data_IF_136250289148
#
_entry.id   IF_136250289148
#
_cell.length_a   1.000
_cell.length_b   1.000
_cell.length_c   1.000
_cell.angle_alpha   90.00
_cell.angle_beta   90.00
_cell.angle_gamma   90.00
#
_symmetry.space_group_name_H-M   'P 1'
#
loop_
_entity.id
_entity.type
_entity.pdbx_description
1 polymer ?
#
# COMPACT_ATOMS: atom_id res chain seq x y z
N UNK A 1 -4.81 7.44 21.46
CA UNK A 1 -6.01 6.63 21.26
C UNK A 1 -5.50 6.19 20.23
N UNK A 2 -6.00 4.65 19.84
CA UNK A 2 -5.70 4.23 18.57
C UNK A 2 -6.45 3.29 18.11
N UNK A 3 -7.21 3.37 16.75
CA UNK A 3 -7.99 2.62 16.15
C UNK A 3 -7.30 1.90 15.73
N UNK A 4 -8.30 0.20 14.96
CA UNK A 4 -7.89 -0.55 14.69
C UNK A 4 -8.69 -1.04 13.50
N UNK A 5 -8.47 -0.69 11.90
CA UNK A 5 -9.08 -1.07 11.01
C UNK A 5 -9.06 -2.38 10.07
N UNK A 6 -10.19 -3.09 9.66
CA UNK A 6 -10.04 -4.35 9.32
C UNK A 6 -10.47 -4.74 7.56
N UNK A 7 -9.81 -3.63 6.88
CA UNK A 7 -10.34 -3.78 5.37
C UNK A 7 -10.90 -2.30 5.46
N UNK A 8 -11.38 -1.91 3.92
CA UNK A 8 -11.91 -0.77 3.56
C UNK A 8 -11.55 0.37 3.39
N UNK A 9 -11.90 1.71 3.25
CA UNK A 9 -11.30 2.78 3.05
C UNK A 9 -11.44 3.63 4.52
N UNK A 10 -10.21 4.40 4.77
CA UNK A 10 -9.96 5.55 5.62
C UNK A 10 -9.66 6.81 5.13
N UNK A 11 -10.73 7.40 4.60
CA UNK A 11 -11.44 8.76 4.20
C UNK A 11 -10.77 9.70 5.19
N UNK A 12 -11.42 9.59 5.72
CA UNK A 12 -11.60 10.67 7.50
C UNK A 12 -10.57 11.14 7.42
N UNK A 13 -10.23 12.04 8.78
CA UNK A 13 -9.24 12.95 9.48
C UNK A 13 -9.13 11.95 10.72
N UNK A 14 -7.95 11.35 10.87
CA UNK A 14 -7.93 10.62 12.29
C UNK A 14 -6.71 10.96 13.10
N UNK A 15 -7.29 11.41 14.43
CA UNK A 15 -6.14 11.86 15.60
C UNK A 15 -5.76 10.64 16.54
N UNK A 16 -4.55 10.40 15.84
CA UNK A 16 -4.10 8.73 16.81
C UNK A 16 -3.52 7.83 16.11
N UNK A 17 -2.83 6.77 16.21
CA UNK A 17 -2.38 5.68 15.99
C UNK A 17 -3.13 4.75 15.22
N UNK A 18 -2.67 4.47 13.61
CA UNK A 18 -4.05 3.33 13.34
C UNK A 18 -3.14 1.91 13.09
N UNK A 19 -3.88 1.04 13.35
CA UNK A 19 -3.17 0.00 12.94
C UNK A 19 -4.20 -0.92 11.99
N UNK A 20 -3.30 -1.52 11.12
CA UNK A 20 -4.08 -1.84 9.86
C UNK A 20 -4.35 -3.77 10.36
N UNK A 21 -5.32 -4.41 10.37
CA UNK A 21 -5.01 -5.74 10.30
C UNK A 21 -6.14 -6.61 9.91
N UNK A 22 -5.95 -7.48 8.91
CA UNK A 22 -7.01 -8.74 8.81
C UNK A 22 -6.21 -8.97 7.06
N UNK A 23 -8.14 -10.06 6.85
CA UNK A 23 -7.06 -10.50 5.36
C UNK A 23 -7.86 -9.82 4.53
N UNK A 24 -8.74 -8.10 4.56
CA UNK A 24 -8.92 -7.21 3.36
C UNK A 24 -7.86 -5.81 3.16
N UNK A 25 -7.96 -6.24 1.62
CA UNK A 25 -6.67 -4.31 1.64
C UNK A 25 -7.58 -3.22 2.03
N UNK A 26 -6.76 -2.49 2.90
CA UNK A 26 -6.75 -1.09 3.48
C UNK A 26 -6.74 -0.07 2.64
N UNK A 27 -7.59 0.64 2.18
CA UNK A 27 -6.76 2.10 1.49
C UNK A 27 -6.75 3.01 2.21
N UNK A 28 -6.02 4.04 2.63
CA UNK A 28 -6.07 5.27 3.55
C UNK A 28 -5.79 6.21 2.55
N UNK A 29 -6.43 7.01 2.48
CA UNK A 29 -6.01 8.24 1.78
C UNK A 29 -6.91 9.06 2.30
N UNK A 30 -6.97 9.24 3.70
CA UNK A 30 -7.25 10.42 4.89
C UNK A 30 -6.36 10.76 5.07
N UNK A 31 -6.10 11.40 6.47
CA UNK A 31 -5.09 11.81 7.16
C UNK A 31 -4.60 11.59 8.93
N UNK A 32 -3.52 10.44 8.97
CA UNK A 32 -3.42 10.06 10.03
C UNK A 32 -2.65 10.99 10.57
N UNK A 33 -2.98 11.80 12.02
CA UNK A 33 -2.42 12.04 12.84
C UNK A 33 -1.98 11.45 14.16
N UNK A 34 -0.70 10.39 13.42
CA UNK A 34 -0.19 9.76 14.34
C UNK A 34 0.53 8.55 13.56
N UNK A 35 0.98 7.24 13.74
CA UNK A 35 1.48 6.29 13.48
C UNK A 35 0.82 5.35 12.46
N UNK A 36 1.02 4.77 11.76
CA UNK A 36 0.26 4.02 10.75
C UNK A 36 1.31 2.14 11.43
N UNK A 37 0.91 1.14 11.66
CA UNK A 37 0.72 0.29 11.86
C UNK A 37 0.54 -0.69 10.90
N UNK A 38 0.72 -2.24 10.13
CA UNK A 38 0.74 -2.56 9.20
C UNK A 38 0.95 -4.41 9.92
N UNK A 39 0.39 -4.94 10.01
CA UNK A 39 0.42 -5.98 10.30
C UNK A 39 -0.62 -7.75 9.71
N UNK A 40 -0.43 -8.98 10.38
CA UNK A 40 -1.51 -10.05 10.37
C UNK A 40 -2.05 -9.95 9.09
N UNK A 41 -0.69 -10.34 7.99
CA UNK A 41 -1.03 -10.63 6.49
C UNK A 41 -1.49 -9.41 5.74
N UNK A 42 -1.81 -8.30 5.99
CA UNK A 42 -2.88 -7.29 5.55
C UNK A 42 -2.02 -6.10 4.64
N UNK A 43 -2.90 -5.63 3.78
CA UNK A 43 -2.77 -5.12 2.73
C UNK A 43 -2.84 -3.47 2.86
N UNK A 44 -2.62 -2.70 3.49
CA UNK A 44 -2.77 -1.12 3.60
C UNK A 44 -1.88 -0.29 2.61
N UNK A 45 -2.58 0.22 1.07
CA UNK A 45 -2.21 1.79 -0.08
C UNK A 45 -2.85 3.03 0.89
N UNK A 46 -1.38 3.46 1.02
CA UNK A 46 -1.00 4.67 1.73
C UNK A 46 -1.06 5.75 0.37
N UNK A 47 -2.19 6.54 0.32
CA UNK A 47 -2.43 7.57 -0.53
C UNK A 47 -2.45 8.86 -0.26
N UNK A 48 -3.10 8.65 1.19
CA UNK A 48 -3.15 10.19 2.06
C UNK A 48 -1.97 10.50 3.01
N UNK A 49 -1.77 10.80 3.69
CA UNK A 49 -0.46 11.62 4.39
C UNK A 49 -1.01 10.90 6.00
N UNK A 50 0.50 10.13 6.33
CA UNK A 50 0.60 9.91 7.67
C UNK A 50 1.45 11.04 8.54
N UNK A 51 1.26 11.31 9.33
CA UNK A 51 2.12 12.50 10.22
C UNK A 51 2.82 12.36 11.12
N UNK A 52 2.72 10.60 11.54
CA UNK A 52 3.89 10.02 12.28
C UNK A 52 4.62 8.94 11.49
N UNK A 53 5.29 7.96 11.88
CA UNK A 53 5.97 6.83 11.42
C UNK A 53 5.09 5.96 10.74
N UNK A 54 5.60 5.03 9.60
CA UNK A 54 4.36 4.31 8.90
C UNK A 54 5.16 2.76 9.06
N UNK A 55 4.91 1.91 9.73
CA UNK A 55 5.56 0.69 10.03
C UNK A 55 5.22 -0.62 9.35
N UNK A 56 5.41 -1.54 8.59
CA UNK A 56 4.93 -1.99 7.65
C UNK A 56 6.10 -3.54 8.54
N UNK A 57 4.97 -4.38 9.86
CA UNK A 57 5.42 -5.58 10.66
C UNK A 57 5.11 -6.56 10.15
N UNK A 58 5.34 -7.44 10.48
CA UNK A 58 5.60 -8.99 10.14
C UNK A 58 4.48 -9.43 9.53
N UNK A 59 4.58 -10.26 7.98
CA UNK A 59 3.79 -10.72 7.21
C UNK A 59 2.80 -9.22 6.65
N UNK A 60 2.75 -7.90 7.13
CA UNK A 60 2.11 -6.63 6.61
C UNK A 60 3.05 -6.39 5.46
N UNK A 61 1.93 -5.77 4.17
CA UNK A 61 2.52 -4.79 3.54
C UNK A 61 2.31 -3.49 3.03
N UNK A 62 2.38 -3.04 3.02
CA UNK A 62 2.22 -0.98 2.97
C UNK A 62 2.85 -0.77 1.50
N UNK A 63 1.63 -0.53 0.77
CA UNK A 63 1.99 0.41 -0.12
C UNK A 63 1.94 1.76 -0.47
N UNK A 64 3.22 2.53 0.23
CA UNK A 64 3.08 3.67 0.28
C UNK A 64 3.07 4.61 -1.20
N UNK A 65 2.36 5.24 -1.66
CA UNK A 65 1.90 6.69 -2.49
C UNK A 65 2.15 7.77 -2.40
N UNK A 66 1.83 7.72 -0.96
CA UNK A 66 1.35 9.07 -0.21
C UNK A 66 2.40 9.39 0.30
N UNK A 67 2.40 10.71 1.58
CA UNK A 67 3.00 11.31 1.67
C UNK A 67 3.27 10.66 3.54
N UNK A 68 4.74 10.25 4.57
CA UNK A 68 4.68 10.17 5.53
C UNK A 68 5.85 11.04 6.19
N UNK A 69 5.45 11.79 6.87
CA UNK A 69 6.21 13.11 7.83
C UNK A 69 7.25 13.05 8.21
N UNK A 70 7.66 11.32 8.94
CA UNK A 70 8.59 10.89 9.76
C UNK A 70 9.35 9.73 9.27
N UNK A 71 9.70 8.24 9.89
CA UNK A 71 9.97 7.65 9.35
C UNK A 71 9.12 6.33 8.43
N UNK A 72 9.41 5.46 8.06
CA UNK A 72 8.83 4.43 7.32
C UNK A 72 9.96 2.86 7.63
N UNK A 73 9.45 2.33 8.21
CA UNK A 73 10.25 1.28 8.90
C UNK A 73 9.30 -0.26 7.95
N UNK A 74 10.51 -0.83 7.44
CA UNK A 74 9.76 -2.32 7.38
C UNK A 74 10.38 -3.56 8.45
N UNK A 75 9.66 -3.94 8.86
CA UNK A 75 9.95 -4.72 10.14
C UNK A 75 9.55 -6.32 10.42
N UNK A 76 10.05 -6.75 9.35
CA UNK A 76 9.79 -8.01 8.64
C UNK A 76 8.58 -8.34 8.00
N UNK A 77 7.80 -6.90 7.27
CA UNK A 77 6.67 -6.69 6.31
C UNK A 77 7.74 -6.54 5.53
N UNK A 78 6.72 -6.37 4.44
CA UNK A 78 6.85 -5.41 2.98
C UNK A 78 6.64 -4.06 2.92
N UNK A 79 7.35 -3.78 2.25
CA UNK A 79 7.03 -2.05 1.96
C UNK A 79 7.72 -1.59 0.74
N UNK A 80 6.56 -1.02 0.14
CA UNK A 80 6.84 -0.32 -0.90
C UNK A 80 6.53 1.06 -1.11
N UNK A 81 7.63 1.94 -1.28
CA UNK A 81 7.66 3.15 -1.36
C UNK A 81 7.56 3.73 -3.28
N UNK A 82 6.44 4.30 -3.39
CA UNK A 82 6.20 5.21 -4.49
C UNK A 82 6.01 6.69 -4.20
N UNK A 83 5.55 6.71 -3.24
CA UNK A 83 5.34 8.41 -2.70
C UNK A 83 6.59 9.18 -2.16
N UNK A 84 6.47 10.12 -1.33
CA UNK A 84 7.50 10.64 -0.14
C UNK A 84 7.55 10.32 0.89
N UNK A 85 8.80 9.91 1.27
CA UNK A 85 9.29 9.92 3.33
C UNK A 85 10.03 11.50 3.24
N UNK A 86 9.69 12.16 4.41
CA UNK A 86 10.20 12.86 4.90
C UNK A 86 11.35 12.59 5.64
N UNK A 87 11.03 11.91 6.63
CA UNK A 87 12.17 11.16 7.70
C UNK A 87 12.71 9.72 6.60
N UNK A 88 13.45 9.05 7.65
CA UNK A 88 14.28 7.92 7.14
C UNK A 88 13.61 7.01 6.51
N UNK A 89 13.96 6.19 5.35
CA UNK A 89 13.53 4.65 5.09
C UNK A 89 14.70 3.59 5.99
N UNK A 90 13.88 2.75 6.68
CA UNK A 90 14.47 1.86 7.18
C UNK A 90 14.05 0.19 7.60
N UNK A 91 15.23 -1.01 6.40
CA UNK A 91 14.83 -2.04 6.99
C UNK A 91 15.25 -2.89 7.99
N UNK A 92 14.66 -3.26 8.66
CA UNK A 92 14.18 -4.61 9.66
C UNK A 92 14.07 -5.67 9.48
N UNK A 93 14.75 -6.04 8.78
CA UNK A 93 14.70 -7.68 8.27
C UNK A 93 13.23 -7.99 7.92
N UNK A 94 12.38 -7.11 7.28
CA UNK A 94 11.58 -7.26 5.62
C UNK A 94 12.09 -6.91 4.99
N UNK A 95 11.25 -6.64 3.57
CA UNK A 95 11.42 -5.96 1.78
C UNK A 95 10.98 -4.71 1.86
N UNK A 96 12.19 -3.75 1.37
CA UNK A 96 12.02 -2.62 0.40
C UNK A 96 11.91 -2.34 -0.42
N UNK A 97 11.17 -2.07 -1.49
CA UNK A 97 11.19 -1.30 -2.53
C UNK A 97 10.91 -0.01 -2.59
N UNK A 98 12.30 0.83 -2.88
CA UNK A 98 11.83 2.04 -3.32
C UNK A 98 11.80 2.83 -5.33
N UNK A 99 11.03 3.01 -5.32
CA UNK A 99 10.42 3.15 -6.79
C UNK A 99 11.45 4.74 -7.26
N UNK A 100 11.25 4.66 -8.53
CA UNK A 100 12.35 5.34 -9.22
C UNK A 100 12.05 6.95 -8.85
N UNK A 101 10.31 7.09 -9.03
CA UNK A 101 9.85 8.44 -8.25
C UNK A 101 9.50 8.81 -7.16
N UNK A 102 9.85 7.67 -6.34
CA UNK A 102 9.44 7.82 -4.71
C UNK A 102 11.11 8.96 -4.37
N UNK A 103 10.69 9.90 -3.37
CA UNK A 103 10.97 10.87 -2.97
C UNK A 103 11.58 10.30 -1.59
N UNK A 104 12.50 10.04 -1.33
CA UNK A 104 13.09 10.02 0.59
C UNK A 104 13.78 10.93 0.54
N UNK A 105 13.89 11.97 1.85
CA UNK A 105 14.41 13.18 1.80
C UNK A 105 15.22 12.92 3.06
N UNK A 106 15.62 12.04 4.58
CA UNK A 106 16.09 11.58 5.22
C UNK A 106 16.79 10.30 4.72
N UNK A 107 17.60 9.20 5.29
CA UNK A 107 18.52 8.24 4.99
C UNK A 107 17.27 6.97 4.82
N UNK A 108 18.06 6.20 3.73
CA UNK A 108 17.67 4.80 3.38
C UNK A 108 18.58 3.85 3.89
N UNK A 109 18.28 2.71 4.75
CA UNK A 109 18.87 2.91 5.88
C UNK A 109 18.35 0.71 6.15
N UNK A 110 19.50 -0.31 5.53
CA UNK A 110 19.10 -1.43 5.64
C UNK A 110 19.23 -2.21 4.12
N UNK A 111 18.30 -3.23 3.54
CA UNK A 111 18.71 -3.73 2.10
C UNK A 111 17.49 -3.14 1.37
N UNK A 112 17.34 -2.91 0.47
CA UNK A 112 16.52 -2.56 -0.40
C UNK A 112 16.21 -3.55 -1.85
N UNK A 113 15.05 -3.65 -2.39
CA UNK A 113 14.61 -4.68 -3.40
C UNK A 113 15.23 -4.10 -4.41
N UNK A 114 15.60 -4.07 -5.54
CA UNK A 114 15.79 -3.38 -6.69
C UNK A 114 14.65 -2.76 -7.91
N UNK A 115 13.36 -4.49 -7.66
CA UNK A 115 12.29 -4.83 -8.26
C UNK A 115 11.41 -4.43 -7.62
N UNK A 116 9.99 -4.03 -7.67
CA UNK A 116 8.50 -4.33 -7.36
C UNK A 116 8.34 -5.58 -6.39
N UNK A 117 7.64 -5.32 -5.50
CA UNK A 117 7.74 -7.16 -4.55
C UNK A 117 6.88 -7.15 -4.88
N UNK A 118 6.62 -8.76 -5.55
CA UNK A 118 5.61 -9.45 -6.25
C UNK A 118 3.96 -8.73 -5.48
N UNK A 119 2.90 -8.35 -6.06
CA UNK A 119 1.69 -7.88 -5.90
C UNK A 119 1.68 -9.70 -4.36
N UNK A 120 1.36 -9.74 -3.30
CA UNK A 120 0.75 -10.53 -2.41
C UNK A 120 -0.40 -11.67 -3.41
N UNK A 121 -0.22 -12.39 -3.83
CA UNK A 121 -0.62 -13.30 -5.08
C UNK A 121 -2.40 -13.03 -5.26
N UNK A 122 -2.77 -12.08 -5.71
CA UNK A 122 -3.79 -11.34 -6.39
C UNK A 122 -4.37 -12.50 -7.43
N UNK A 123 -5.36 -13.46 -6.58
CA UNK A 123 -6.29 -13.98 -7.57
C UNK A 123 -6.01 -13.44 -9.11
N UNK A 124 -5.39 -14.36 -10.07
CA UNK A 124 -5.60 -13.78 -11.98
C UNK A 124 -6.71 -12.61 -12.12
N UNK A 125 -5.83 -11.49 -12.14
CA UNK A 125 -7.10 -10.40 -12.98
C UNK A 125 -7.87 -10.96 -13.56
N UNK A 126 -9.52 -10.52 -13.05
CA UNK A 126 -10.04 -10.97 -14.46
C UNK A 126 -9.32 -10.43 -15.97
N UNK A 127 -9.04 -11.09 -17.14
CA UNK A 127 -8.98 -10.49 -18.36
C UNK A 127 -10.10 -9.21 -18.79
N UNK A 128 -9.66 -8.23 -18.89
CA UNK A 128 -10.60 -7.66 -19.57
C UNK A 128 -11.61 -8.08 -20.82
N UNK A 129 -12.78 -8.10 -20.46
CA UNK A 129 -13.72 -8.51 -21.26
C UNK A 129 -13.31 -7.82 -22.16
N UNK A 130 -12.81 -9.04 -24.03
CA UNK A 130 -13.15 -8.39 -24.41
C UNK A 130 -14.74 -8.06 -25.08
N UNK A 131 -14.93 -6.95 -25.61
CA UNK A 131 -16.24 -6.88 -26.40
C UNK A 131 -17.12 -8.30 -27.08
N UNK A 132 -18.32 -8.06 -26.46
CA UNK A 132 -18.98 -8.96 -27.27
C UNK A 132 -19.30 -8.44 -28.72
N UNK A 133 -18.99 -9.87 -29.57
CA UNK A 133 -19.03 -9.82 -31.06
C UNK A 133 -20.14 -9.75 -31.49
N UNK A 134 -20.46 -8.50 -32.30
CA UNK A 134 -21.35 -7.75 -33.08
C UNK A 134 -22.65 -9.01 -33.52
N UNK A 135 -23.66 -9.57 -33.45
CA UNK A 135 -24.52 -10.68 -33.50
C UNK A 135 -24.81 -10.21 -35.27
N UNK A 136 -24.74 -11.78 -36.00
CA UNK A 136 -24.38 -11.28 -38.01
C UNK A 136 -26.23 -10.94 -38.25
N UNK A 137 -26.05 -10.25 -39.31
CA UNK A 137 -26.72 -9.73 -40.15
C UNK A 137 -27.86 -10.85 -40.19
N UNK A 138 -29.19 -11.10 -40.47
CA UNK A 138 -29.62 -11.81 -41.13
C UNK A 138 -29.74 -11.47 -42.61
N UNK A 139 -29.76 -13.59 -43.90
CA UNK A 139 -29.20 -12.90 -44.53
C UNK A 139 -30.89 -12.73 -45.76
N UNK A 140 -30.49 -11.58 -46.80
CA UNK A 140 -31.63 -11.16 -47.89
C UNK A 140 -32.70 -12.74 -48.09
N UNK A 141 -33.78 -12.36 -48.22
CA UNK A 141 -34.65 -13.06 -48.53
C UNK A 141 -34.67 -12.69 -50.40
N UNK A 142 -34.65 -13.97 -50.80
CA UNK A 142 -35.01 -14.16 -52.10
C UNK A 142 -36.19 -13.81 -52.69
#
# INVERSE_FOLDING_TARGET
MVRIFRGGVLDERFEGGVVVIGPRPTQMIGLVRGDLFVRDASVCEVTGMVTGNCLAERTGKVVLKGLVNKDAKAVGGDLEVYGMVVGNVVNEGGRVYIDKQALVKGKVIGEVSPAPLPPPAAAPKPATASAPPAPPSPPPSG
#
